data_IF_011044233699
#
_entry.id   IF_011044233699
#
_cell.length_a   1.000
_cell.length_b   1.000
_cell.length_c   1.000
_cell.angle_alpha   90.00
_cell.angle_beta   90.00
_cell.angle_gamma   90.00
#
_symmetry.space_group_name_H-M   'P 1'
#
loop_
_entity.id
_entity.type
_entity.pdbx_description
1 polymer ?
#
# COMPACT_ATOMS: atom_id res chain seq x y z
N UNK A 1 53.00 15.38 -7.72
CA UNK A 1 52.82 15.32 -8.94
C UNK A 1 51.99 13.88 -9.57
N UNK A 2 50.54 14.04 -9.68
CA UNK A 2 49.82 12.97 -10.69
C UNK A 2 48.27 13.65 -10.74
N UNK A 3 48.22 14.05 -12.42
CA UNK A 3 46.78 14.40 -12.61
C UNK A 3 45.91 13.25 -12.57
N UNK A 4 44.82 13.38 -11.99
CA UNK A 4 43.68 12.78 -12.78
C UNK A 4 42.58 13.92 -12.77
N UNK A 5 42.32 13.95 -14.06
CA UNK A 5 40.75 14.49 -14.92
C UNK A 5 40.15 13.95 -14.19
N UNK A 6 38.84 14.72 -13.76
CA UNK A 6 37.90 14.27 -13.78
C UNK A 6 36.65 14.70 -14.62
N UNK A 7 36.57 13.44 -15.30
CA UNK A 7 35.09 14.02 -16.82
C UNK A 7 34.31 14.08 -15.88
N UNK A 8 34.02 16.03 -16.00
CA UNK A 8 32.21 16.07 -16.05
C UNK A 8 31.34 15.42 -17.09
N UNK A 9 30.93 14.53 -16.82
CA UNK A 9 29.85 14.16 -17.48
C UNK A 9 28.54 15.30 -17.09
N UNK A 10 28.57 15.84 -18.40
CA UNK A 10 26.94 16.86 -18.53
C UNK A 10 25.94 15.86 -18.65
N UNK A 11 25.47 16.19 -17.57
CA UNK A 11 23.58 15.42 -17.74
C UNK A 11 23.01 17.07 -17.88
N UNK A 12 22.29 17.05 -18.92
CA UNK A 12 21.29 18.25 -19.44
C UNK A 12 20.31 17.79 -19.02
N UNK A 13 19.12 18.53 -18.05
CA UNK A 13 17.87 18.26 -17.78
C UNK A 13 17.20 17.97 -18.82
N UNK A 14 15.76 17.31 -18.88
CA UNK A 14 15.17 17.14 -19.94
C UNK A 14 14.02 18.00 -19.48
N UNK A 15 13.88 18.99 -19.91
CA UNK A 15 12.42 20.05 -19.28
C UNK A 15 11.51 20.04 -20.14
N UNK A 16 10.45 18.83 -20.04
CA UNK A 16 8.95 18.55 -20.85
C UNK A 16 8.44 19.88 -20.35
N UNK A 17 7.87 20.83 -21.40
CA UNK A 17 7.29 21.89 -21.17
C UNK A 17 5.87 21.33 -21.88
N UNK A 18 5.01 21.02 -20.92
CA UNK A 18 3.47 20.58 -21.17
C UNK A 18 2.79 22.07 -21.23
N UNK A 19 2.50 22.55 -22.73
CA UNK A 19 1.86 23.49 -22.83
C UNK A 19 0.32 22.56 -23.04
N UNK A 20 -0.86 22.38 -22.89
CA UNK A 20 -2.40 22.03 -22.99
C UNK A 20 -2.68 23.13 -23.52
N UNK A 21 -2.94 22.93 -25.02
CA UNK A 21 -3.94 24.34 -25.90
C UNK A 21 -5.41 23.56 -25.60
N UNK A 22 -6.68 23.97 -25.38
CA UNK A 22 -7.93 23.72 -25.46
C UNK A 22 -7.92 24.54 -26.32
N UNK A 23 -8.84 23.69 -27.58
CA UNK A 23 -10.04 24.67 -28.50
C UNK A 23 -11.28 23.27 -28.33
N UNK A 24 -12.12 24.24 -28.42
CA UNK A 24 -13.50 23.67 -28.60
C UNK A 24 -13.81 22.79 -29.23
N UNK A 25 -14.84 22.19 -28.67
CA UNK A 25 -16.01 20.85 -29.23
C UNK A 25 -16.80 21.48 -30.67
N UNK A 26 -16.47 20.90 -31.91
CA UNK A 26 -17.56 20.64 -32.79
C UNK A 26 -17.84 19.48 -33.26
N UNK A 27 -19.06 19.35 -33.53
CA UNK A 27 -20.45 17.60 -33.27
C UNK A 27 -19.93 17.58 -34.99
N UNK A 28 -19.90 16.22 -35.58
CA UNK A 28 -21.08 15.73 -36.19
C UNK A 28 -20.53 14.38 -36.91
N UNK A 29 -21.04 13.39 -37.15
CA UNK A 29 -21.56 12.13 -37.35
C UNK A 29 -20.83 10.99 -38.04
N UNK A 30 -21.48 9.71 -37.52
CA UNK A 30 -21.47 8.74 -38.46
C UNK A 30 -19.89 7.54 -39.05
N UNK A 31 -20.72 6.33 -38.01
CA UNK A 31 -20.44 4.80 -38.62
C UNK A 31 -18.90 4.78 -39.70
N UNK A 32 -17.44 4.15 -38.33
CA UNK A 32 -17.05 2.89 -39.33
C UNK A 32 -16.52 2.12 -37.25
N UNK A 33 -16.77 0.99 -37.86
CA UNK A 33 -16.09 0.41 -36.61
C UNK A 33 -15.55 -0.65 -37.28
N UNK A 34 -14.04 -0.24 -37.66
CA UNK A 34 -12.67 -1.05 -37.93
C UNK A 34 -11.90 -1.47 -37.19
N UNK A 35 -11.26 -2.84 -36.66
CA UNK A 35 -10.99 -3.74 -35.37
C UNK A 35 -9.33 -3.21 -35.51
N UNK A 36 -9.43 -2.93 -34.30
CA UNK A 36 -7.54 -3.12 -33.44
C UNK A 36 -6.86 -2.44 -34.32
N UNK A 37 -6.64 -1.13 -34.89
CA UNK A 37 -5.63 -0.54 -34.92
C UNK A 37 -4.81 -0.29 -34.13
N UNK A 38 -3.70 -0.65 -33.64
CA UNK A 38 -2.49 -0.68 -33.04
C UNK A 38 -2.35 0.68 -32.38
N UNK A 39 -2.56 1.24 -31.31
CA UNK A 39 -1.75 2.51 -30.61
C UNK A 39 -0.97 1.57 -30.01
N UNK A 40 0.65 1.59 -30.80
CA UNK A 40 1.98 1.30 -30.50
C UNK A 40 2.01 2.68 -29.20
N UNK A 41 2.36 2.46 -27.91
CA UNK A 41 2.54 3.00 -26.68
C UNK A 41 4.14 3.75 -27.46
N UNK A 42 3.87 5.29 -28.02
CA UNK A 42 5.46 5.96 -28.18
C UNK A 42 6.03 6.12 -26.72
N UNK A 43 6.53 5.28 -26.18
CA UNK A 43 6.95 5.29 -25.21
C UNK A 43 8.88 5.91 -25.91
N UNK A 44 9.07 6.52 -25.56
CA UNK A 44 10.24 6.94 -26.00
C UNK A 44 11.64 6.08 -25.71
N UNK A 45 11.85 5.66 -26.81
CA UNK A 45 12.98 4.80 -27.06
C UNK A 45 14.44 5.28 -26.49
N UNK A 46 14.71 6.33 -25.96
CA UNK A 46 16.47 6.52 -25.71
C UNK A 46 16.26 6.66 -24.47
N UNK A 47 15.60 6.01 -23.42
CA UNK A 47 15.97 5.85 -21.85
C UNK A 47 16.21 4.25 -21.53
N UNK A 48 15.69 3.56 -22.23
CA UNK A 48 15.69 2.00 -22.29
C UNK A 48 17.49 1.50 -22.65
N UNK A 49 17.75 1.33 -21.31
CA UNK A 49 19.41 0.59 -21.39
C UNK A 49 19.00 -0.84 -21.79
N UNK A 50 19.95 -1.44 -22.40
CA UNK A 50 19.31 -2.70 -23.01
C UNK A 50 18.88 -4.36 -22.26
N UNK A 51 18.40 -3.97 -21.14
CA UNK A 51 17.48 -5.03 -20.35
C UNK A 51 16.10 -4.64 -20.19
N UNK A 52 16.05 -3.32 -21.12
CA UNK A 52 14.64 -2.57 -21.05
C UNK A 52 13.60 -3.33 -22.37
N UNK A 53 14.57 -3.45 -23.45
CA UNK A 53 13.71 -4.22 -24.63
C UNK A 53 12.67 -4.53 -24.83
N UNK A 54 12.47 -5.38 -23.64
CA UNK A 54 10.36 -6.17 -23.34
C UNK A 54 9.57 -4.74 -23.28
N UNK A 55 10.23 -3.88 -22.70
CA UNK A 55 9.05 -2.76 -22.50
C UNK A 55 8.58 -1.88 -23.48
N UNK A 56 9.73 -2.43 -24.43
CA UNK A 56 9.05 -1.14 -26.08
C UNK A 56 8.12 -2.28 -26.63
N UNK A 57 8.01 -3.79 -26.60
CA UNK A 57 7.67 -5.00 -27.37
C UNK A 57 5.85 -5.35 -25.95
N UNK A 58 5.79 -4.76 -24.69
CA UNK A 58 4.72 -4.73 -24.12
C UNK A 58 3.66 -4.16 -24.60
N UNK A 59 2.66 -4.72 -25.36
CA UNK A 59 1.01 -4.43 -25.17
C UNK A 59 0.00 -3.83 -23.83
N UNK A 60 0.71 -2.66 -23.75
CA UNK A 60 -0.08 -1.73 -22.21
C UNK A 60 -1.80 -2.18 -22.48
N UNK A 61 -1.77 -1.94 -24.00
CA UNK A 61 -3.78 -1.94 -24.15
C UNK A 61 -4.02 -3.47 -23.48
N UNK A 62 -3.29 -4.23 -24.36
CA UNK A 62 -3.77 -5.97 -24.46
C UNK A 62 -3.96 -6.26 -22.59
N UNK A 63 -2.30 -6.01 -22.15
CA UNK A 63 -1.97 -6.06 -20.46
C UNK A 63 -3.21 -5.59 -19.62
N UNK A 64 -3.55 -4.22 -19.78
CA UNK A 64 -4.15 -3.66 -19.13
C UNK A 64 -5.92 -4.13 -18.85
N UNK A 65 -5.96 -4.74 -20.31
CA UNK A 65 -6.80 -5.60 -20.46
C UNK A 65 -7.30 -7.53 -19.71
N UNK A 66 -5.99 -7.82 -19.74
CA UNK A 66 -5.92 -8.88 -19.10
C UNK A 66 -6.37 -8.95 -17.50
N UNK A 67 -5.59 -8.16 -17.14
CA UNK A 67 -5.81 -7.08 -15.90
C UNK A 67 -6.92 -7.11 -15.13
N UNK A 68 -7.86 -6.13 -15.86
CA UNK A 68 -9.51 -6.40 -15.72
C UNK A 68 -9.97 -7.29 -15.42
N UNK A 69 -9.62 -8.22 -16.80
CA UNK A 69 -10.55 -9.15 -16.99
C UNK A 69 -10.36 -10.47 -16.17
N UNK A 70 -9.04 -10.24 -15.02
CA UNK A 70 -8.59 -10.88 -14.15
C UNK A 70 -9.34 -10.75 -12.54
N UNK A 71 -9.14 -9.19 -13.19
CA UNK A 71 -9.64 -8.51 -11.73
C UNK A 71 -11.63 -9.19 -11.12
N UNK A 72 -12.22 -9.09 -12.81
CA UNK A 72 -13.31 -9.51 -12.92
C UNK A 72 -13.74 -10.74 -12.05
N UNK A 73 -12.57 -11.84 -12.77
CA UNK A 73 -13.16 -13.14 -12.63
C UNK A 73 -12.25 -13.76 -11.02
N UNK A 74 -11.61 -12.98 -10.72
CA UNK A 74 -11.58 -13.11 -8.72
C UNK A 74 -12.67 -12.69 -8.44
N UNK A 75 -13.23 -11.52 -8.66
CA UNK A 75 -14.03 -10.98 -7.76
C UNK A 75 -15.33 -11.77 -7.57
N UNK A 76 -15.78 -12.43 -8.74
CA UNK A 76 -16.60 -13.04 -9.37
C UNK A 76 -16.65 -14.86 -7.99
N UNK A 77 -15.16 -14.98 -8.03
CA UNK A 77 -15.03 -16.41 -7.38
C UNK A 77 -14.59 -15.96 -5.95
N UNK A 78 -15.42 -14.64 -5.46
CA UNK A 78 -15.55 -14.56 -3.53
C UNK A 78 -16.77 -15.28 -3.62
N UNK A 79 -16.56 -15.89 -2.25
CA UNK A 79 -17.78 -16.63 -1.67
C UNK A 79 -17.71 -17.12 -0.61
N UNK A 80 -18.41 -17.80 0.07
CA UNK A 80 -18.32 -18.45 1.68
C UNK A 80 -16.80 -19.24 1.77
N UNK A 81 -16.07 -19.58 0.79
CA UNK A 81 -14.91 -20.11 0.89
C UNK A 81 -13.74 -19.04 1.83
N UNK A 82 -13.69 -17.88 1.15
CA UNK A 82 -13.15 -16.69 1.82
C UNK A 82 -13.50 -16.17 3.15
N UNK A 83 -14.93 -16.41 3.64
CA UNK A 83 -15.47 -15.63 4.43
C UNK A 83 -15.12 -17.39 5.79
N UNK A 84 -15.15 -18.43 5.35
CA UNK A 84 -14.49 -19.79 5.75
C UNK A 84 -13.50 -19.64 6.69
N UNK A 85 -12.63 -19.11 5.68
CA UNK A 85 -10.81 -18.97 5.64
C UNK A 85 -10.56 -17.47 6.68
N UNK A 86 -11.53 -16.70 6.68
CA UNK A 86 -11.59 -16.16 7.20
C UNK A 86 -11.77 -16.05 8.70
N UNK A 87 -12.80 -16.54 8.95
CA UNK A 87 -13.49 -17.10 10.76
C UNK A 87 -12.36 -18.14 11.32
N UNK A 88 -11.49 -19.09 9.97
CA UNK A 88 -10.59 -20.14 10.74
C UNK A 88 -9.33 -19.00 11.39
N UNK A 89 -9.15 -18.40 10.41
CA UNK A 89 -8.13 -17.38 10.76
C UNK A 89 -8.34 -16.92 12.13
N UNK A 90 -9.61 -15.60 12.50
CA UNK A 90 -9.93 -15.08 13.62
C UNK A 90 -9.69 -16.44 15.08
N UNK A 91 -10.36 -17.81 14.38
CA UNK A 91 -10.56 -18.66 15.27
C UNK A 91 -8.82 -19.01 16.01
N UNK A 92 -7.74 -18.89 15.19
CA UNK A 92 -6.22 -19.06 15.64
C UNK A 92 -5.89 -17.92 16.34
N UNK A 93 -5.80 -16.84 15.88
CA UNK A 93 -5.68 -15.30 16.20
C UNK A 93 -6.37 -15.41 17.24
N UNK A 94 -7.69 -15.75 17.80
CA UNK A 94 -8.43 -15.43 19.33
C UNK A 94 -7.38 -16.66 19.97
N UNK A 95 -7.50 -17.82 19.75
CA UNK A 95 -6.93 -18.52 20.32
C UNK A 95 -5.26 -18.36 20.92
N UNK A 96 -4.49 -17.88 20.03
CA UNK A 96 -2.93 -17.01 20.48
C UNK A 96 -3.35 -16.09 21.32
N UNK A 97 -3.86 -15.27 21.47
CA UNK A 97 -4.54 -14.21 22.02
C UNK A 97 -5.23 -14.66 23.56
N UNK A 98 -5.85 -15.43 23.42
CA UNK A 98 -6.67 -15.84 24.97
C UNK A 98 -4.90 -16.43 25.28
N UNK A 99 -4.36 -17.11 25.06
CA UNK A 99 -3.16 -17.89 25.85
C UNK A 99 -2.07 -16.74 26.24
N UNK A 100 -1.66 -15.71 25.29
CA UNK A 100 -1.24 -14.48 25.75
C UNK A 100 -1.72 -13.81 26.61
N UNK A 101 -3.04 -13.63 27.21
CA UNK A 101 -3.36 -12.95 28.10
C UNK A 101 -4.11 -13.90 29.24
N UNK A 102 -4.09 -15.19 29.26
CA UNK A 102 -3.94 -15.80 30.24
C UNK A 102 -2.85 -16.12 31.18
N UNK A 103 -1.64 -15.87 30.71
CA UNK A 103 -0.36 -15.67 31.17
C UNK A 103 0.50 -14.86 31.55
N UNK A 104 -0.53 -13.68 30.86
CA UNK A 104 0.53 -11.90 31.63
C UNK A 104 0.62 -11.80 32.59
N UNK A 105 -0.60 -12.40 33.74
CA UNK A 105 -0.64 -12.45 34.92
C UNK A 105 0.87 -13.43 35.90
N UNK A 106 1.10 -14.03 35.22
CA UNK A 106 3.00 -14.65 35.49
C UNK A 106 3.74 -14.33 35.03
N UNK A 107 4.92 -13.70 35.85
CA UNK A 107 6.19 -12.85 35.64
C UNK A 107 6.32 -12.66 33.90
N UNK A 108 7.41 -11.72 33.77
CA UNK A 108 7.50 -11.47 32.30
C UNK A 108 8.00 -12.95 31.51
N UNK A 109 7.11 -13.37 30.75
CA UNK A 109 7.41 -14.81 29.81
C UNK A 109 7.14 -14.56 28.88
N UNK A 110 8.48 -14.91 27.66
CA UNK A 110 8.45 -15.25 26.28
C UNK A 110 7.27 -15.75 26.09
N UNK A 111 6.83 -16.46 26.54
CA UNK A 111 5.07 -17.38 25.29
C UNK A 111 4.09 -16.02 25.90
N UNK A 112 4.18 -15.23 26.59
CA UNK A 112 3.15 -14.27 26.77
C UNK A 112 3.66 -12.67 25.62
N UNK A 113 4.88 -12.68 25.61
CA UNK A 113 5.59 -11.98 24.54
C UNK A 113 5.32 -12.46 23.07
N UNK A 114 5.22 -13.41 23.05
CA UNK A 114 4.80 -13.97 21.65
C UNK A 114 3.71 -13.83 21.25
N UNK A 115 2.89 -14.45 22.12
CA UNK A 115 1.22 -14.74 22.16
C UNK A 115 0.69 -13.23 21.53
N UNK A 116 0.85 -12.26 22.53
CA UNK A 116 0.29 -11.31 22.55
C UNK A 116 0.82 -10.59 21.46
N UNK A 117 1.87 -10.27 21.32
CA UNK A 117 2.70 -10.26 19.97
C UNK A 117 2.05 -10.06 18.14
N UNK A 118 1.94 -11.48 18.05
CA UNK A 118 1.70 -12.38 17.22
C UNK A 118 -0.27 -12.36 17.34
N UNK A 119 -0.92 -12.34 18.20
CA UNK A 119 -2.24 -11.61 18.28
C UNK A 119 -1.99 -10.01 17.70
N UNK A 120 -2.21 -9.20 18.40
CA UNK A 120 -2.12 -7.99 17.18
C UNK A 120 -1.26 -7.68 16.60
N UNK A 121 0.03 -8.61 15.78
CA UNK A 121 0.20 -8.39 14.55
C UNK A 121 -0.36 -8.87 13.76
N UNK A 122 -0.79 -10.19 14.03
CA UNK A 122 -2.35 -10.83 12.93
C UNK A 122 -3.48 -9.56 12.70
N UNK A 123 -3.59 -9.55 13.89
CA UNK A 123 -5.22 -8.82 13.96
C UNK A 123 -5.16 -7.48 12.79
N UNK A 124 -3.54 -7.02 12.95
CA UNK A 124 -3.47 -5.94 12.25
C UNK A 124 -3.22 -6.41 10.25
N UNK A 125 -2.24 -6.60 10.27
CA UNK A 125 -1.83 -7.21 8.82
C UNK A 125 -2.62 -8.34 8.36
N UNK A 126 -3.07 -8.94 8.74
CA UNK A 126 -4.19 -10.05 8.44
C UNK A 126 -5.81 -9.90 8.49
N UNK A 127 -5.96 -8.87 9.35
CA UNK A 127 -7.31 -9.20 9.63
C UNK A 127 -8.29 -7.53 8.74
N UNK A 128 -7.70 -6.62 9.85
CA UNK A 128 -7.85 -4.88 9.59
C UNK A 128 -7.30 -4.49 8.08
N UNK A 129 -5.70 -4.85 7.74
CA UNK A 129 -5.60 -4.39 6.85
C UNK A 129 -6.51 -4.63 5.74
N UNK A 130 -6.68 -5.77 5.63
CA UNK A 130 -7.68 -6.63 4.37
C UNK A 130 -9.16 -5.91 4.57
N UNK A 131 -9.51 -6.30 5.35
CA UNK A 131 -10.83 -5.66 5.70
C UNK A 131 -10.88 -4.29 5.30
N UNK A 132 -10.47 -3.20 5.55
CA UNK A 132 -9.92 -2.15 5.23
C UNK A 132 -9.52 -1.47 3.98
N UNK A 133 -9.48 -2.45 3.19
CA UNK A 133 -9.31 -2.68 1.83
C UNK A 133 -10.49 -3.31 1.13
N UNK A 134 -11.50 -3.34 1.74
CA UNK A 134 -12.93 -4.00 1.31
C UNK A 134 -12.54 -5.63 1.32
N UNK A 135 -11.53 -6.27 1.47
CA UNK A 135 -11.35 -7.93 1.37
C UNK A 135 -12.38 -8.84 1.09
N UNK A 136 -13.48 -8.30 2.15
CA UNK A 136 -14.99 -8.89 2.75
C UNK A 136 -16.21 -8.16 2.58
N UNK A 137 -16.13 -7.10 1.61
CA UNK A 137 -17.18 -5.71 1.34
C UNK A 137 -18.17 -6.93 0.94
N UNK A 138 -18.24 -7.93 -0.38
CA UNK A 138 -18.54 -8.35 -1.44
C UNK A 138 -19.44 -9.95 -0.45
N UNK A 139 -18.09 -11.26 -0.32
CA UNK A 139 -18.75 -11.78 0.42
C UNK A 139 -18.86 -12.05 1.90
N UNK A 140 -19.02 -11.17 2.33
CA UNK A 140 -19.52 -11.49 4.36
C UNK A 140 -20.33 -10.80 4.32
N UNK A 141 -21.38 -11.85 4.95
CA UNK A 141 -22.67 -11.95 4.69
C UNK A 141 -22.97 -10.61 6.10
N UNK A 142 -22.17 -10.22 7.16
CA UNK A 142 -22.42 -9.46 8.04
C UNK A 142 -21.51 -8.18 7.74
N UNK A 143 -22.14 -7.35 6.49
CA UNK A 143 -21.59 -5.95 5.95
C UNK A 143 -21.70 -5.09 7.51
N UNK A 144 -22.39 -4.68 8.50
CA UNK A 144 -22.03 -4.17 9.61
C UNK A 144 -20.88 -4.17 10.20
N UNK A 145 -20.22 -5.21 10.14
CA UNK A 145 -19.37 -5.65 10.68
C UNK A 145 -18.00 -5.56 9.71
N UNK A 146 -17.53 -5.97 8.72
CA UNK A 146 -17.09 -6.70 7.72
C UNK A 146 -17.32 -5.83 6.84
N UNK A 147 -17.46 -4.68 6.84
CA UNK A 147 -16.92 -3.47 5.59
C UNK A 147 -15.90 -2.71 6.25
N UNK A 148 -15.00 -1.76 5.03
CA UNK A 148 -14.12 -1.15 5.00
C UNK A 148 -14.55 0.06 5.74
N UNK A 149 -15.86 0.62 5.70
CA UNK A 149 -15.92 1.71 6.21
C UNK A 149 -16.47 1.77 7.65
N UNK A 150 -16.70 0.43 7.70
CA UNK A 150 -17.50 0.15 9.00
C UNK A 150 -17.04 -0.71 10.33
N UNK A 151 -15.70 -1.15 9.86
CA UNK A 151 -14.79 -2.19 10.76
C UNK A 151 -14.45 -1.64 11.53
N UNK A 152 -14.14 -2.15 12.65
CA UNK A 152 -13.76 -1.77 14.17
C UNK A 152 -14.27 -0.65 14.79
N UNK A 153 -15.29 -0.20 14.25
CA UNK A 153 -16.24 1.37 14.27
C UNK A 153 -17.88 0.89 15.28
N UNK A 154 -17.80 1.97 16.24
CA UNK A 154 -19.61 2.32 16.79
C UNK A 154 -19.36 2.08 18.11
N UNK A 155 -18.66 1.34 18.58
CA UNK A 155 -18.12 0.74 20.06
C UNK A 155 -17.03 0.32 20.93
N UNK A 156 -16.69 0.45 21.95
CA UNK A 156 -14.86 0.18 22.48
C UNK A 156 -15.13 -1.31 22.39
N UNK A 157 -15.65 -2.13 22.46
CA UNK A 157 -16.23 -3.61 22.10
C UNK A 157 -15.84 -3.95 20.89
N UNK A 158 -16.24 -3.30 19.57
CA UNK A 158 -16.40 -3.86 18.41
C UNK A 158 -14.66 -3.31 18.31
N UNK A 159 -14.01 -2.31 18.83
CA UNK A 159 -13.03 -2.02 18.30
C UNK A 159 -11.28 -2.74 19.07
N UNK A 160 -12.17 -3.36 20.47
CA UNK A 160 -11.20 -4.30 20.99
C UNK A 160 -11.28 -5.58 20.13
N UNK A 161 -12.41 -6.15 19.70
CA UNK A 161 -12.51 -7.40 19.56
C UNK A 161 -12.20 -7.57 17.40
N UNK A 162 -12.44 -6.05 16.97
CA UNK A 162 -11.95 -6.32 15.72
C UNK A 162 -10.18 -6.05 15.09
N UNK A 163 -9.85 -4.66 15.75
CA UNK A 163 -8.69 -3.95 16.02
C UNK A 163 -8.17 -3.71 16.97
N UNK A 164 -7.52 -4.16 18.35
CA UNK A 164 -7.09 -3.34 18.94
C UNK A 164 -5.84 -2.84 18.82
N UNK A 165 -5.96 -1.72 18.35
CA UNK A 165 -4.59 -0.76 18.25
C UNK A 165 -5.16 0.14 18.68
N UNK A 166 -3.64 1.44 18.21
CA UNK A 166 -4.14 2.71 18.88
C UNK A 166 -4.20 3.32 17.00
N UNK A 167 -4.45 2.88 16.07
CA UNK A 167 -4.26 3.41 14.59
C UNK A 167 -5.88 3.26 14.76
N UNK A 168 -6.87 4.47 14.40
CA UNK A 168 -7.73 4.46 14.32
C UNK A 168 -8.50 4.61 12.50
N UNK A 169 -9.55 3.46 12.50
CA UNK A 169 -9.79 3.40 11.06
C UNK A 169 -10.01 4.00 10.40
N UNK A 170 -10.60 5.29 10.66
CA UNK A 170 -11.11 6.82 10.02
C UNK A 170 -9.82 7.31 9.25
N UNK A 171 -8.76 7.01 10.41
CA UNK A 171 -7.08 7.58 9.66
C UNK A 171 -6.54 6.45 9.26
N UNK A 172 -7.04 5.54 8.87
CA UNK A 172 -6.11 4.53 7.83
C UNK A 172 -7.00 5.31 6.29
N UNK A 173 -7.86 5.15 6.51
CA UNK A 173 -8.64 5.18 5.35
C UNK A 173 -8.80 7.01 4.42
N UNK A 174 -8.05 7.20 5.24
CA UNK A 174 -7.47 8.50 4.32
C UNK A 174 -6.00 8.52 4.35
N UNK A 175 -5.32 8.30 5.30
CA UNK A 175 -3.91 8.03 4.53
C UNK A 175 -3.53 6.94 4.06
N UNK A 176 -4.13 5.92 4.27
CA UNK A 176 -3.22 4.46 3.68
C UNK A 176 -3.79 4.25 2.46
N UNK A 177 -5.71 3.94 2.64
CA UNK A 177 -6.16 4.05 1.35
C UNK A 177 -6.23 5.05 0.32
N UNK A 178 -6.54 6.32 0.73
CA UNK A 178 -6.60 7.30 -0.06
C UNK A 178 -5.52 8.46 -0.42
N UNK A 179 -4.56 8.46 0.59
CA UNK A 179 -3.31 8.77 -0.21
C UNK A 179 -1.95 7.79 -0.45
N UNK A 180 -1.89 6.69 0.21
CA UNK A 180 -0.70 6.19 -0.05
C UNK A 180 -0.85 5.52 -1.23
N UNK A 181 -1.70 4.68 -1.18
CA UNK A 181 -2.11 3.80 -2.75
C UNK A 181 -2.44 4.37 -3.98
N UNK A 182 -2.89 6.27 -3.86
CA UNK A 182 -2.76 6.61 -5.06
C UNK A 182 -1.61 7.59 -5.51
N UNK A 183 -0.42 8.03 -4.31
CA UNK A 183 -0.02 9.16 -4.49
C UNK A 183 1.89 8.16 -3.83
N UNK A 184 1.56 6.67 -4.07
CA UNK A 184 2.26 5.64 -3.88
C UNK A 184 4.14 6.51 -4.17
N UNK A 185 5.22 6.21 -3.71
CA UNK A 185 6.57 6.88 -3.88
C UNK A 185 6.45 8.39 -4.77
N UNK A 186 5.27 9.52 -3.92
CA UNK A 186 4.80 10.44 -4.32
C UNK A 186 5.70 11.27 -3.15
N UNK A 187 5.61 12.59 -3.19
CA UNK A 187 5.61 13.41 -2.14
C UNK A 187 4.44 13.72 -1.12
N UNK A 188 3.17 13.17 -1.66
CA UNK A 188 2.08 13.30 -1.19
C UNK A 188 1.83 12.49 -0.47
N UNK A 189 2.97 10.70 -0.63
CA UNK A 189 2.54 10.15 0.18
C UNK A 189 2.55 10.03 1.44
N UNK A 190 2.34 10.15 2.39
CA UNK A 190 2.19 10.19 3.61
C UNK A 190 3.10 8.85 4.71
N UNK A 191 3.36 8.08 3.59
CA UNK A 191 4.36 6.78 3.95
C UNK A 191 5.63 7.19 3.08
N UNK A 192 5.97 8.16 2.37
CA UNK A 192 6.93 8.43 1.77
C UNK A 192 8.29 8.43 2.93
N UNK A 193 9.03 7.35 3.30
CA UNK A 193 10.35 7.75 4.20
C UNK A 193 11.35 8.43 4.13
N UNK A 194 11.55 8.89 2.52
CA UNK A 194 13.07 9.43 1.96
C UNK A 194 12.38 10.67 2.63
N UNK A 195 11.09 11.45 2.57
CA UNK A 195 10.74 12.51 2.35
C UNK A 195 10.50 12.82 3.84
N UNK A 196 9.76 12.25 4.50
CA UNK A 196 9.28 12.20 5.87
C UNK A 196 10.51 12.14 6.58
N UNK A 197 11.50 11.64 6.71
CA UNK A 197 12.54 11.65 7.49
C UNK A 197 13.73 12.38 7.36
N UNK A 198 13.68 13.63 6.54
CA UNK A 198 14.36 14.63 5.73
C UNK A 198 15.15 14.97 7.45
N UNK A 199 13.83 15.98 7.95
CA UNK A 199 14.79 16.18 9.27
C UNK A 199 15.30 15.29 10.22
N UNK A 200 15.82 14.39 10.50
CA UNK A 200 16.26 13.23 10.98
C UNK A 200 17.66 13.34 10.10
N UNK A 201 17.23 13.02 8.78
CA UNK A 201 18.69 12.71 7.59
C UNK A 201 19.32 14.07 7.67
N UNK A 202 19.07 15.11 7.82
CA UNK A 202 19.75 16.43 7.47
C UNK A 202 19.84 16.95 9.07
N UNK A 203 19.57 16.27 10.05
CA UNK A 203 20.29 16.91 10.90
C UNK A 203 21.77 17.07 11.66
N UNK A 204 22.89 18.28 10.79
CA UNK A 204 23.85 18.94 11.17
C UNK A 204 24.51 18.27 12.25
N UNK A 205 24.09 18.50 13.56
CA UNK A 205 24.37 18.79 14.97
C UNK A 205 24.13 17.18 15.66
N UNK A 206 23.48 16.29 15.03
CA UNK A 206 22.66 14.91 15.63
C UNK A 206 24.03 13.75 14.87
N UNK A 207 24.49 13.29 15.97
CA UNK A 207 25.22 12.18 16.13
C UNK A 207 24.99 10.81 15.29
N UNK A 208 25.03 10.60 14.30
CA UNK A 208 25.07 9.42 13.58
C UNK A 208 24.39 7.99 14.18
N UNK A 209 25.17 8.01 15.10
CA UNK A 209 24.58 6.44 15.83
C UNK A 209 22.74 7.32 16.61
N UNK A 210 22.58 8.40 17.07
CA UNK A 210 21.49 9.12 17.22
C UNK A 210 20.58 8.47 16.47
N UNK A 211 20.53 9.32 14.97
CA UNK A 211 19.63 9.49 13.64
C UNK A 211 19.78 7.59 13.25
N UNK A 212 20.40 6.42 13.81
CA UNK A 212 20.11 5.36 13.38
C UNK A 212 19.61 4.33 14.29
N UNK A 213 19.30 5.13 15.82
CA UNK A 213 18.70 4.80 17.09
C UNK A 213 16.96 5.27 16.61
N UNK A 214 17.06 6.58 16.23
CA UNK A 214 15.92 7.25 16.24
C UNK A 214 15.14 6.11 14.49
N UNK A 215 15.70 6.06 13.85
CA UNK A 215 15.27 5.19 12.69
C UNK A 215 14.87 3.67 13.30
N UNK A 216 15.76 2.86 14.03
CA UNK A 216 15.29 1.91 14.17
C UNK A 216 13.72 1.67 15.23
N UNK A 217 13.48 3.06 16.19
CA UNK A 217 12.33 3.67 16.48
C UNK A 217 11.11 3.94 15.66
N UNK A 218 11.41 4.33 14.95
CA UNK A 218 10.66 4.30 13.62
C UNK A 218 10.06 3.30 13.02
N UNK A 219 10.97 2.35 12.69
CA UNK A 219 10.65 1.24 12.52
C UNK A 219 10.13 0.08 13.47
N UNK A 220 9.95 0.09 14.29
CA UNK A 220 9.48 -0.85 15.55
C UNK A 220 7.38 -0.14 15.84
N UNK A 221 7.29 1.13 15.33
CA UNK A 221 6.85 1.90 15.54
C UNK A 221 5.59 2.50 14.43
N UNK A 222 4.94 2.21 13.91
CA UNK A 222 3.31 3.03 12.83
C UNK A 222 3.76 3.99 13.21
N UNK A 223 4.14 5.27 11.97
CA UNK A 223 4.44 7.11 12.87
C UNK A 223 3.83 7.55 14.29
N UNK A 224 4.70 8.25 14.20
CA UNK A 224 4.02 9.19 16.18
C UNK A 224 4.52 10.37 15.21
N UNK A 225 4.73 10.86 14.02
CA UNK A 225 5.19 12.34 13.31
C UNK A 225 4.51 12.83 12.17
#
# INVERSE_FOLDING_TARGET
>A
RMCRKTTQRKTAPCESSNKVTTSPLSSSSSDDVSPHTNRTNNIDKNCAASNNDWIGQLDIVAFAEDIRSLGKRLEQEQGDDDVRHLNQLLMWINAIGMVGFLTMGFSVNIITIACISTFVFCRWTMVAHHTCHGGYDKCHPNHKRWHRFRFALGSLWRRWNDWFDWMMPEAWNIEHNNRHHYHLSEIADPDLLEHTATDIRQAQYVPTAVKYIAVLVLALTWKWF
#
